data_IF_965130598087
#
_entry.id   IF_965130598087
#
_cell.length_a   1.000
_cell.length_b   1.000
_cell.length_c   1.000
_cell.angle_alpha   90.00
_cell.angle_beta   90.00
_cell.angle_gamma   90.00
#
_symmetry.space_group_name_H-M   'P 1'
#
loop_
_entity.id
_entity.type
_entity.pdbx_description
1 polymer ?
#
# COMPACT_ATOMS: atom_id res chain seq x y z
N UNK A 1 19.95 10.26 1.37
CA UNK A 1 18.93 10.55 1.76
C UNK A 1 18.08 10.52 1.28
N UNK A 2 16.56 9.16 1.86
CA UNK A 2 15.36 9.12 1.66
C UNK A 2 14.74 10.28 2.01
N UNK A 3 14.68 11.26 0.55
CA UNK A 3 13.59 12.16 1.23
C UNK A 3 12.17 12.10 0.86
N UNK A 4 11.73 10.34 1.24
CA UNK A 4 10.23 10.50 1.98
C UNK A 4 9.88 11.19 2.19
N UNK A 5 9.25 12.55 2.39
CA UNK A 5 8.56 13.63 2.97
C UNK A 5 7.49 13.46 3.58
N UNK A 6 6.31 11.84 2.95
CA UNK A 6 5.02 11.46 3.46
C UNK A 6 5.44 10.59 4.95
N UNK A 7 4.71 10.85 6.02
CA UNK A 7 4.33 10.03 7.17
C UNK A 7 3.11 9.37 6.82
N UNK A 8 3.44 8.06 7.74
CA UNK A 8 1.98 7.02 8.40
C UNK A 8 1.71 8.43 9.07
N UNK A 9 -0.08 7.79 8.39
CA UNK A 9 -1.08 8.60 8.56
C UNK A 9 -1.46 9.85 7.93
N UNK A 10 -0.89 10.31 7.09
CA UNK A 10 -1.30 11.19 6.09
C UNK A 10 -2.17 10.74 4.50
N UNK A 11 -2.97 11.30 4.75
CA UNK A 11 -4.20 11.08 3.82
C UNK A 11 -3.32 11.68 2.19
N UNK A 12 -3.40 10.56 1.38
CA UNK A 12 -2.97 10.84 -0.14
C UNK A 12 -3.85 10.04 -0.95
N UNK A 13 -3.34 10.83 -2.63
CA UNK A 13 -4.15 10.88 -3.80
C UNK A 13 -3.26 10.40 -4.52
N UNK A 14 -3.26 9.29 -5.43
CA UNK A 14 -2.54 8.79 -6.44
C UNK A 14 -2.67 9.90 -7.67
N UNK A 15 -1.93 10.09 -7.96
CA UNK A 15 -1.64 10.90 -9.16
C UNK A 15 -1.30 10.48 -10.87
N UNK A 16 -0.73 9.02 -10.71
CA UNK A 16 -0.64 8.37 -11.31
C UNK A 16 -0.33 6.85 -11.11
N UNK A 17 -0.84 5.96 -12.65
CA UNK A 17 -1.03 4.62 -11.86
C UNK A 17 -2.69 4.06 -12.42
N UNK A 18 -2.95 2.78 -12.26
CA UNK A 18 -4.01 2.20 -12.10
C UNK A 18 -5.02 2.79 -10.98
N UNK A 19 -4.99 3.16 -10.37
CA UNK A 19 -5.29 3.56 -9.07
C UNK A 19 -5.71 5.39 -9.12
N UNK A 20 -5.48 5.67 -10.04
CA UNK A 20 -5.28 7.21 -10.32
C UNK A 20 -6.63 8.10 -10.07
N UNK A 21 -6.54 9.06 -8.97
CA UNK A 21 -7.57 9.73 -8.41
C UNK A 21 -8.14 9.17 -7.21
N UNK A 22 -7.99 7.98 -6.63
CA UNK A 22 -8.03 7.25 -5.78
C UNK A 22 -7.41 7.92 -4.23
N UNK A 23 -8.04 8.27 -3.08
CA UNK A 23 -7.70 8.78 -1.70
C UNK A 23 -7.38 7.77 -0.76
N UNK A 24 -6.30 7.18 -0.09
CA UNK A 24 -5.93 6.96 1.12
C UNK A 24 -5.48 7.19 2.48
N UNK A 25 -5.23 6.60 3.18
CA UNK A 25 -4.29 6.78 4.12
C UNK A 25 -3.29 5.95 4.21
N UNK A 26 -1.84 6.78 4.24
CA UNK A 26 -0.77 5.75 4.87
C UNK A 26 -0.80 4.92 5.64
N UNK A 27 -0.62 3.53 5.44
CA UNK A 27 -0.37 2.67 6.57
C UNK A 27 1.18 2.81 6.78
N UNK A 28 1.98 2.20 6.17
CA UNK A 28 3.17 2.05 6.31
C UNK A 28 4.23 2.96 5.22
N UNK A 29 4.95 3.27 5.73
CA UNK A 29 6.18 3.58 4.37
C UNK A 29 7.54 3.00 4.72
N UNK A 30 8.09 2.19 4.09
CA UNK A 30 9.28 1.38 4.31
C UNK A 30 10.51 2.56 2.72
N UNK A 31 11.10 3.12 3.99
CA UNK A 31 12.01 3.64 3.62
C UNK A 31 13.51 3.22 2.79
N UNK A 32 13.56 2.51 3.06
CA UNK A 32 14.52 1.57 2.47
C UNK A 32 14.52 1.18 1.16
N UNK A 33 13.01 0.74 1.07
CA UNK A 33 12.70 0.57 -0.33
C UNK A 33 12.01 1.17 -1.35
N UNK A 34 11.81 2.53 -0.77
CA UNK A 34 11.23 3.67 -1.09
C UNK A 34 10.00 3.09 -1.79
N UNK A 35 9.52 2.70 -0.56
CA UNK A 35 7.72 2.18 -0.84
C UNK A 35 7.00 2.17 0.14
N UNK A 36 5.54 3.14 -0.40
CA UNK A 36 4.56 3.45 0.71
C UNK A 36 3.08 2.40 0.40
N UNK A 37 2.88 1.74 1.52
CA UNK A 37 1.47 0.77 1.15
C UNK A 37 0.07 2.19 2.04
N UNK A 38 -0.58 1.92 0.87
CA UNK A 38 -1.78 3.00 1.27
C UNK A 38 -3.11 2.07 1.32
N UNK A 39 -3.96 2.33 2.10
CA UNK A 39 -5.06 1.52 2.14
C UNK A 39 -6.40 1.57 1.15
N UNK A 40 -6.34 0.22 1.00
CA UNK A 40 -7.37 0.26 -0.40
C UNK A 40 -6.72 0.64 -1.88
N UNK A 41 -5.41 1.28 -1.78
CA UNK A 41 -4.38 0.98 -3.41
C UNK A 41 -3.80 -0.05 -3.45
N UNK A 42 -3.30 0.04 -4.89
CA UNK A 42 -2.56 -1.25 -5.60
C UNK A 42 -2.91 -2.59 -4.85
N UNK A 43 -4.27 -3.09 -4.84
CA UNK A 43 -4.70 -4.26 -4.05
C UNK A 43 -4.48 -5.69 -4.94
N UNK A 44 -3.37 -5.91 -4.19
CA UNK A 44 -3.01 -7.40 -4.67
C UNK A 44 -3.68 -8.49 -4.55
N UNK A 45 -4.17 -9.40 -5.62
CA UNK A 45 -4.83 -10.79 -4.58
C UNK A 45 -3.47 -11.98 -4.70
N UNK A 46 -3.22 -12.63 -3.58
CA UNK A 46 -2.73 -13.41 -3.06
C UNK A 46 -2.77 -14.47 -2.89
N UNK A 47 -2.63 -15.60 -3.65
CA UNK A 47 -2.99 -17.00 -3.39
C UNK A 47 -2.20 -17.46 -2.43
N UNK A 48 -2.69 -17.82 -1.07
CA UNK A 48 -2.22 -18.11 0.20
C UNK A 48 -2.07 -19.41 0.44
N UNK A 49 -1.59 -20.39 0.55
CA UNK A 49 -1.80 -21.86 0.46
C UNK A 49 -2.05 -22.11 2.63
N UNK A 50 -2.87 -23.11 2.54
CA UNK A 50 -3.86 -22.95 4.00
C UNK A 50 -2.75 -23.29 4.46
N UNK A 51 -2.74 -22.75 6.30
CA UNK A 51 -1.36 -23.24 6.92
C UNK A 51 -2.63 -23.80 8.21
N UNK A 52 -2.59 -25.24 8.36
CA UNK A 52 -3.35 -25.66 9.37
C UNK A 52 -2.87 -25.16 10.77
N UNK A 53 -1.85 -24.82 11.16
CA UNK A 53 -1.06 -25.01 12.17
C UNK A 53 -1.36 -23.25 12.71
N UNK A 54 -1.55 -22.68 11.96
CA UNK A 54 -2.07 -20.62 12.36
C UNK A 54 -3.76 -20.95 12.14
N UNK A 55 -4.20 -21.86 11.74
CA UNK A 55 -5.74 -21.73 12.02
C UNK A 55 -6.17 -20.56 10.45
N UNK A 56 -5.14 -20.42 9.59
CA UNK A 56 -5.32 -19.54 8.20
C UNK A 56 -5.75 -20.59 7.06
N UNK A 57 -7.33 -20.07 6.73
CA UNK A 57 -8.19 -20.68 6.11
C UNK A 57 -7.25 -20.69 4.81
N UNK A 58 -6.98 -21.34 3.84
CA UNK A 58 -6.42 -20.80 2.63
C UNK A 58 -7.08 -20.14 1.49
N UNK A 59 -6.67 -19.50 0.39
CA UNK A 59 -7.33 -18.91 -0.56
C UNK A 59 -6.89 -17.69 -0.76
N UNK A 60 -7.47 -16.69 -1.40
CA UNK A 60 -7.19 -15.64 -1.78
C UNK A 60 -7.28 -14.71 -1.30
N UNK A 61 -5.98 -14.03 -0.82
CA UNK A 61 -6.58 -13.47 0.04
C UNK A 61 -5.79 -12.30 -0.92
N UNK A 62 -6.89 -10.74 -0.67
CA UNK A 62 -6.03 -9.81 -0.87
C UNK A 62 -5.66 -8.47 0.03
N UNK A 63 -4.57 -7.93 -0.27
CA UNK A 63 -3.57 -7.00 0.24
C UNK A 63 -3.31 -5.94 -0.32
N UNK A 64 -2.85 -4.87 0.31
CA UNK A 64 -2.65 -3.38 -0.35
C UNK A 64 -1.20 -4.13 -0.46
N UNK A 65 -0.76 -3.07 -1.91
CA UNK A 65 0.94 -3.28 -2.49
C UNK A 65 1.46 -1.88 -2.06
N UNK A 66 2.97 -1.92 -3.24
CA UNK A 66 3.64 -1.01 -2.38
C UNK A 66 3.41 0.28 -3.68
N UNK A 67 3.17 1.32 -3.56
CA UNK A 67 3.55 2.93 -4.33
C UNK A 67 4.71 3.13 -4.27
N UNK A 68 5.17 3.80 -5.41
CA UNK A 68 5.68 4.72 -5.30
C UNK A 68 5.64 5.89 -4.88
N UNK A 69 6.11 6.76 -4.36
CA UNK A 69 5.57 8.29 -3.39
C UNK A 69 5.79 9.55 -4.47
N UNK A 70 6.50 8.70 -5.53
CA UNK A 70 6.17 10.45 -6.97
C UNK A 70 5.21 10.19 -7.23
N UNK A 71 4.07 8.91 -6.89
CA UNK A 71 2.68 8.56 -7.69
C UNK A 71 1.78 9.33 -6.37
N UNK A 72 2.15 9.59 -5.45
CA UNK A 72 1.35 10.32 -4.19
C UNK A 72 1.43 11.69 -4.27
N UNK A 73 0.48 11.88 -4.02
CA UNK A 73 -0.27 13.12 -3.48
C UNK A 73 -0.49 13.72 -2.19
N UNK A 74 -0.05 14.26 -1.27
CA UNK A 74 -0.77 14.41 -0.11
C UNK A 74 -2.13 15.81 -0.44
N UNK A 75 -2.75 15.06 0.10
CA UNK A 75 -4.13 15.81 0.67
C UNK A 75 -4.10 16.19 1.44
N UNK A 76 -4.33 17.45 2.42
CA UNK A 76 -4.56 18.14 3.55
C UNK A 76 -6.16 18.11 3.78
#
# INVERSE_FOLDING_TARGET
MDKIRLKKGDIVEVVAGDDLGKTGKILRVDRKKNRIFVQGISMMKKHTKANPQSNKPGGIIEREGPIHPSNLRLVK
#
